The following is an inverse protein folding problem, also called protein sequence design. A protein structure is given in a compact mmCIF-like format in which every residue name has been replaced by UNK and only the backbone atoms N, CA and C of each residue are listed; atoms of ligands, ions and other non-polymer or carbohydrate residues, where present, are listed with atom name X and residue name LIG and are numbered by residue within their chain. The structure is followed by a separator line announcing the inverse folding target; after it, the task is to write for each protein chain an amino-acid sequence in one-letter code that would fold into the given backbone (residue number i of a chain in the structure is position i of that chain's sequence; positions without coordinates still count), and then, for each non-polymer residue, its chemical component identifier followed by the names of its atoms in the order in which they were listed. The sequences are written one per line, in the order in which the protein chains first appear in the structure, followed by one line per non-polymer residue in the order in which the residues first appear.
data_IF_523240607679
#
_entry.id   IF_523240607679
#
_cell.length_a   1.000
_cell.length_b   1.000
_cell.length_c   1.000
_cell.angle_alpha   90.00
_cell.angle_beta   90.00
_cell.angle_gamma   90.00
#
_symmetry.space_group_name_H-M   'P 1'
#
loop_
_entity.id
_entity.type
_entity.pdbx_description
1 polymer ?
#
# COMPACT_ATOMS: atom_id res chain seq x y z
N UNK A 1 37.34 -12.18 -33.07
CA UNK A 1 37.15 -10.84 -32.41
C UNK A 1 36.13 -10.58 -30.88
N UNK A 2 37.15 -9.85 -29.58
CA UNK A 2 36.10 -10.37 -28.43
C UNK A 2 34.78 -9.90 -28.15
N UNK A 3 33.71 -9.89 -27.53
CA UNK A 3 32.27 -9.52 -27.47
C UNK A 3 33.02 -8.39 -26.86
N UNK A 4 32.08 -7.36 -27.46
CA UNK A 4 31.96 -5.85 -27.23
C UNK A 4 30.64 -6.19 -25.91
N UNK A 5 30.72 -6.11 -24.35
CA UNK A 5 29.90 -5.95 -23.38
C UNK A 5 29.58 -4.32 -23.79
N UNK A 6 28.72 -3.68 -24.08
CA UNK A 6 28.37 -2.49 -24.50
C UNK A 6 27.32 -2.83 -22.98
N UNK A 7 27.51 -1.87 -22.77
CA UNK A 7 27.00 -0.41 -20.84
C UNK A 7 26.81 -1.39 -19.98
N UNK A 8 28.14 -1.17 -19.55
CA UNK A 8 28.12 -1.22 -17.73
C UNK A 8 26.68 -0.51 -16.94
N UNK A 9 25.98 -0.88 -16.69
CA UNK A 9 25.11 -0.49 -15.82
C UNK A 9 26.05 0.39 -14.28
N UNK A 10 26.17 2.04 -14.75
CA UNK A 10 26.96 2.58 -13.08
C UNK A 10 25.85 3.04 -13.00
N UNK A 11 25.14 2.60 -11.76
CA UNK A 11 24.38 3.39 -10.82
C UNK A 11 25.41 4.15 -10.09
N UNK A 12 25.87 5.38 -10.08
CA UNK A 12 26.87 5.81 -9.46
C UNK A 12 27.48 5.79 -8.01
N UNK A 13 26.59 4.44 -7.30
CA UNK A 13 26.39 4.32 -5.78
C UNK A 13 25.43 3.46 -5.32
N UNK A 14 25.69 2.97 -5.12
CA UNK A 14 24.31 1.52 -4.38
C UNK A 14 23.44 2.56 -3.60
N UNK A 15 24.01 3.53 -2.75
CA UNK A 15 23.09 3.98 -1.96
C UNK A 15 21.74 5.22 -2.99
N UNK A 16 22.20 5.94 -4.51
CA UNK A 16 21.81 6.30 -5.45
C UNK A 16 20.70 5.28 -6.40
N UNK A 17 21.30 4.06 -6.16
CA UNK A 17 20.23 3.13 -7.00
C UNK A 17 19.23 2.93 -5.86
N UNK A 18 19.43 2.50 -4.64
CA UNK A 18 18.58 2.46 -3.65
C UNK A 18 17.71 3.31 -3.25
N UNK A 19 17.75 4.75 -3.32
CA UNK A 19 17.12 5.88 -3.39
C UNK A 19 16.02 6.17 -4.48
N UNK A 20 16.66 5.76 -5.72
CA UNK A 20 15.45 6.11 -7.04
C UNK A 20 14.58 4.86 -6.97
N UNK A 21 14.92 3.40 -6.75
CA UNK A 21 14.16 2.57 -5.93
C UNK A 21 13.25 2.95 -5.18
N UNK A 22 13.51 3.64 -3.96
CA UNK A 22 12.31 3.82 -3.21
C UNK A 22 11.66 4.62 -3.38
N UNK A 23 12.14 5.47 -3.87
CA UNK A 23 11.08 7.08 -4.77
C UNK A 23 10.14 6.52 -5.88
N UNK A 24 10.52 5.68 -6.56
CA UNK A 24 9.68 4.66 -7.54
C UNK A 24 8.56 3.79 -6.70
N UNK A 25 8.81 3.26 -5.26
CA UNK A 25 7.93 2.30 -5.11
C UNK A 25 6.90 3.17 -3.95
N UNK A 26 8.03 4.31 -3.64
CA UNK A 26 6.80 5.49 -3.06
C UNK A 26 5.71 6.08 -3.71
N UNK A 27 6.23 6.67 -5.02
CA UNK A 27 4.83 7.04 -6.41
C UNK A 27 4.05 6.07 -6.30
N UNK A 28 4.47 4.88 -6.75
CA UNK A 28 3.77 3.30 -6.96
C UNK A 28 2.44 2.69 -5.93
N UNK A 29 2.78 3.63 -4.36
CA UNK A 29 2.26 2.89 -3.32
C UNK A 29 1.00 4.41 -3.21
N UNK A 30 1.39 5.56 -3.59
CA UNK A 30 0.84 6.71 -3.53
C UNK A 30 -0.19 6.78 -4.83
N UNK A 31 0.24 6.47 -5.99
CA UNK A 31 -1.05 6.12 -6.68
C UNK A 31 -2.12 5.52 -7.04
N UNK A 32 -1.43 4.18 -5.99
CA UNK A 32 -2.83 3.20 -5.45
C UNK A 32 -3.31 3.44 -4.81
N UNK A 33 -3.09 4.34 -3.64
CA UNK A 33 -4.09 5.61 -2.68
C UNK A 33 -4.86 6.18 -3.11
N UNK A 34 -4.24 6.85 -4.32
CA UNK A 34 -5.17 8.41 -4.53
C UNK A 34 -5.84 7.85 -5.73
N UNK A 35 -5.67 6.63 -6.51
CA UNK A 35 -6.20 6.63 -7.91
C UNK A 35 -7.16 5.24 -7.79
N UNK A 36 -6.44 4.11 -7.29
CA UNK A 36 -7.27 2.86 -7.21
C UNK A 36 -8.18 2.87 -5.86
N UNK A 37 -8.06 3.09 -5.13
CA UNK A 37 -8.61 3.26 -3.94
C UNK A 37 -9.65 4.41 -3.70
N UNK A 38 -11.21 3.89 -3.73
CA UNK A 38 -11.84 5.27 -3.76
C UNK A 38 -12.24 5.53 -2.61
N UNK A 39 -12.70 7.09 -1.94
CA UNK A 39 -12.73 7.68 -0.76
C UNK A 39 -12.87 6.98 0.62
N UNK A 40 -14.01 5.70 0.27
CA UNK A 40 -14.50 5.26 1.21
C UNK A 40 -13.57 3.85 1.48
N UNK A 41 -13.32 3.34 0.60
CA UNK A 41 -12.09 2.29 0.78
C UNK A 41 -10.98 3.27 1.22
N UNK A 42 -10.17 4.22 1.01
CA UNK A 42 -9.48 4.70 1.76
C UNK A 42 -9.46 5.13 3.05
N UNK A 43 -10.77 5.79 3.62
CA UNK A 43 -11.10 5.96 4.97
C UNK A 43 -10.87 3.92 5.76
N UNK A 44 -11.23 2.75 5.33
CA UNK A 44 -11.17 1.78 5.95
C UNK A 44 -9.81 1.30 6.28
N UNK A 45 -8.75 1.87 4.63
CA UNK A 45 -7.46 1.44 4.83
C UNK A 45 -6.86 2.16 5.78
N UNK A 46 -6.80 3.79 6.16
CA UNK A 46 -6.52 4.49 7.23
C UNK A 46 -6.26 4.19 8.37
N UNK A 47 -7.84 3.35 8.35
CA UNK A 47 -8.09 2.87 9.63
C UNK A 47 -7.48 1.51 10.07
N UNK A 48 -7.08 0.38 9.17
CA UNK A 48 -6.14 -0.60 9.27
C UNK A 48 -5.19 -0.26 9.13
N UNK A 49 -4.21 0.73 9.30
CA UNK A 49 -2.96 1.20 9.17
C UNK A 49 -3.00 1.73 10.89
N UNK A 50 -3.87 2.74 11.35
CA UNK A 50 -3.75 3.14 12.54
C UNK A 50 -4.20 2.04 13.38
N UNK A 51 -3.94 0.40 13.28
CA UNK A 51 -3.87 -0.09 14.18
C UNK A 51 -5.53 -0.87 14.84
N UNK A 52 -6.49 -0.57 13.99
CA UNK A 52 -8.06 -0.75 14.42
C UNK A 52 -8.23 -2.19 13.94
N UNK A 53 -7.99 -3.41 14.34
CA UNK A 53 -7.79 -4.95 13.97
C UNK A 53 -9.29 -5.33 13.80
N UNK A 54 -10.36 -5.01 14.37
CA UNK A 54 -11.81 -5.53 13.64
C UNK A 54 -12.72 -4.84 13.12
N UNK A 55 -13.35 -5.73 12.22
CA UNK A 55 -14.32 -5.48 11.62
C UNK A 55 -15.52 -4.53 12.00
N UNK A 56 -15.61 -4.52 13.71
CA UNK A 56 -16.36 -4.16 14.22
C UNK A 56 -15.90 -2.77 14.82
N UNK A 57 -15.17 -2.99 15.44
CA UNK A 57 -14.12 -1.44 15.46
C UNK A 57 -14.23 -0.26 14.30
N UNK A 58 -13.60 -0.84 13.27
CA UNK A 58 -13.56 -0.03 11.91
C UNK A 58 -15.09 0.31 11.23
N UNK A 59 -15.87 -0.60 11.76
CA UNK A 59 -17.17 -0.06 11.28
C UNK A 59 -17.79 0.79 12.31
N UNK A 60 -17.42 0.97 13.71
CA UNK A 60 -18.09 2.21 14.74
C UNK A 60 -17.58 2.96 14.31
N UNK A 61 -15.96 3.67 13.89
CA UNK A 61 -15.35 4.39 13.89
C UNK A 61 -15.96 5.16 12.79
N UNK A 62 -16.24 4.60 11.37
CA UNK A 62 -16.91 5.01 10.01
C UNK A 62 -18.60 4.83 10.39
N UNK A 63 -19.13 5.10 11.19
CA UNK A 63 -20.49 4.94 11.14
C UNK A 63 -21.19 4.13 9.80
N UNK A 64 -20.50 3.12 9.72
CA UNK A 64 -20.68 1.90 9.08
C UNK A 64 -21.47 0.34 9.35
N UNK A 65 -22.06 -0.10 8.41
CA UNK A 65 -22.49 -1.60 9.31
C UNK A 65 -21.17 -2.79 8.70
N UNK A 66 -20.75 -3.88 9.42
CA UNK A 66 -19.92 -4.34 9.80
C UNK A 66 -19.85 -5.36 8.23
N UNK A 67 -20.96 -5.32 7.28
CA UNK A 67 -21.07 -6.11 6.11
C UNK A 67 -20.36 -4.86 5.07
N UNK A 68 -20.40 -3.84 5.09
CA UNK A 68 -20.31 -2.95 4.34
C UNK A 68 -18.90 -2.66 4.28
N UNK A 69 -18.52 -2.81 5.76
CA UNK A 69 -16.81 -2.55 5.64
C UNK A 69 -16.36 -4.57 5.72
N UNK A 70 -16.94 -5.04 5.63
CA UNK A 70 -16.04 -6.31 5.16
C UNK A 70 -15.89 -6.50 3.23
N UNK A 71 -17.07 -5.56 2.67
CA UNK A 71 -17.17 -6.12 1.33
C UNK A 71 -16.15 -4.76 1.12
N UNK A 72 -16.03 -3.83 1.83
CA UNK A 72 -15.00 -2.93 1.31
C UNK A 72 -13.51 -3.19 1.51
N UNK A 73 -13.05 -4.13 2.63
CA UNK A 73 -12.20 -4.75 2.79
C UNK A 73 -11.59 -5.66 1.74
N UNK A 74 -12.53 -6.66 0.96
CA UNK A 74 -12.42 -7.44 0.26
C UNK A 74 -12.22 -6.92 -1.13
N UNK A 75 -12.54 -5.47 -1.67
CA UNK A 75 -12.56 -4.84 -2.26
C UNK A 75 -10.84 -4.29 -2.28
N UNK A 76 -10.95 -3.53 -1.47
CA UNK A 76 -9.13 -2.94 -1.40
C UNK A 76 -8.49 -4.55 -1.08
N UNK A 77 -8.12 -5.88 -0.82
CA UNK A 77 -7.72 -6.45 -1.11
C UNK A 77 -7.83 -7.42 -2.34
N UNK A 78 -8.72 -7.31 -2.92
CA UNK A 78 -8.99 -7.64 -4.92
C UNK A 78 -8.00 -6.94 -5.62
N UNK A 79 -8.32 -5.06 -5.04
CA UNK A 79 -7.46 -4.58 -5.89
C UNK A 79 -5.66 -4.26 -5.16
N UNK A 80 -5.35 -4.76 -4.18
CA UNK A 80 -4.34 -5.06 -3.97
C UNK A 80 -3.73 -6.25 -4.30
N UNK A 81 -4.35 -7.30 -4.69
CA UNK A 81 -3.99 -8.42 -5.09
C UNK A 81 -3.61 -8.11 -6.71
N UNK A 82 -4.29 -7.92 -7.46
CA UNK A 82 -4.20 -7.26 -8.86
C UNK A 82 -3.00 -6.18 -8.98
N UNK A 83 -3.03 -4.91 -8.21
CA UNK A 83 -2.34 -4.07 -8.63
C UNK A 83 -0.43 -4.62 -7.90
N UNK A 84 -0.62 -5.23 -7.02
CA UNK A 84 0.56 -5.75 -6.70
C UNK A 84 1.04 -6.37 -6.74
N UNK A 85 0.75 -7.84 -7.31
CA UNK A 85 0.83 -9.40 -7.79
C UNK A 85 0.81 -9.91 -6.75
N UNK A 86 0.05 -9.70 -5.12
CA UNK A 86 0.33 -10.52 -4.18
C UNK A 86 -0.50 -12.27 -4.40
N UNK A 87 -0.04 -13.07 -3.45
CA UNK A 87 -0.77 -13.79 -3.37
C UNK A 87 -2.31 -14.00 -2.50
N UNK A 88 -2.96 -15.00 -2.96
CA UNK A 88 -4.86 -14.24 -2.21
C UNK A 88 -4.54 -14.65 -0.40
N UNK A 89 -3.91 -14.32 0.64
CA UNK A 89 -3.85 -15.18 1.91
C UNK A 89 -4.24 -13.80 2.20
N UNK A 90 -5.21 -13.90 2.83
CA UNK A 90 -5.93 -12.56 4.11
C UNK A 90 -5.09 -11.71 5.42
N UNK A 91 -4.20 -12.73 5.71
CA UNK A 91 -3.26 -12.38 6.77
C UNK A 91 -2.33 -11.64 5.93
N UNK A 92 -1.45 -12.06 5.01
CA UNK A 92 -0.66 -11.09 4.24
C UNK A 92 -0.67 -9.82 3.98
N UNK A 93 -2.27 -9.92 3.29
CA UNK A 93 -2.68 -8.87 3.22
C UNK A 93 -2.92 -7.46 3.83
N UNK A 94 -3.19 -7.76 5.24
CA UNK A 94 -3.04 -6.87 6.28
C UNK A 94 -2.19 -6.31 6.92
N UNK A 95 -0.85 -7.51 6.92
CA UNK A 95 0.26 -6.86 7.20
C UNK A 95 1.05 -6.01 5.99
N UNK A 96 0.95 -6.08 4.60
CA UNK A 96 0.76 -5.42 3.41
C UNK A 96 0.52 -4.34 3.38
N UNK A 97 -1.13 -3.89 3.86
CA UNK A 97 -1.58 -2.75 3.82
C UNK A 97 -0.93 -1.74 4.89
N UNK A 98 -0.38 -2.59 6.00
CA UNK A 98 0.30 -1.88 7.66
C UNK A 98 1.46 -0.91 6.93
N UNK A 99 2.53 -2.06 6.23
CA UNK A 99 3.63 -1.79 6.68
C UNK A 99 3.79 -1.11 5.16
N UNK A 100 3.02 -1.37 3.98
CA UNK A 100 3.21 -0.44 3.14
C UNK A 100 2.83 0.72 2.93
N UNK A 101 1.19 0.87 3.10
CA UNK A 101 0.41 1.68 2.76
C UNK A 101 0.45 2.85 4.33
N UNK A 102 1.25 2.30 5.12
CA UNK A 102 1.29 3.12 6.36
C UNK A 102 2.18 4.41 5.75
N UNK A 103 3.32 4.23 5.11
CA UNK A 103 4.39 5.24 4.97
C UNK A 103 3.38 6.35 3.84
N UNK A 104 2.59 6.07 3.23
CA UNK A 104 1.38 6.64 2.74
C UNK A 104 0.42 7.64 2.97
N UNK A 105 -0.65 6.77 4.20
CA UNK A 105 -1.57 6.89 4.90
C UNK A 105 -1.32 7.40 6.54
N UNK A 106 -0.50 7.05 6.79
CA UNK A 106 0.12 7.43 8.66
C UNK A 106 1.22 8.84 8.66
N UNK A 107 1.60 9.34 7.32
CA UNK A 107 1.95 10.81 7.48
C UNK A 107 0.57 11.79 7.72
N UNK A 108 -0.41 10.96 7.23
CA UNK A 108 -1.49 11.86 7.47
C UNK A 108 -1.86 12.87 9.20
N UNK A 109 -1.56 12.12 10.23
CA UNK A 109 -1.37 11.87 11.62
C UNK A 109 -0.48 12.10 12.44
N UNK A 110 0.57 12.60 11.76
CA UNK A 110 1.00 13.61 13.23
C UNK A 110 1.30 15.22 12.95
N UNK A 111 0.07 15.71 13.35
CA UNK A 111 -0.14 16.75 13.00
C UNK A 111 -1.49 17.17 14.35
N UNK A 112 -1.02 17.74 15.34
CA UNK A 112 -1.81 18.11 16.74
C UNK A 112 -2.94 18.80 16.18
#
# INVERSE_FOLDING_TARGET
APPIFRRHFQAESMDRAQRELAAEQAAHRRHFVEHELTRAEREVAALVVAEVTTVKAIAAALHKSPKTVTNQLNSIYSKVESYFGLQPDVGVKREFLRRELGAVLGDSRVGR
#
